data_IF_375742144296
#
_entry.id   IF_375742144296
#
_cell.length_a   1.000
_cell.length_b   1.000
_cell.length_c   1.000
_cell.angle_alpha   90.00
_cell.angle_beta   90.00
_cell.angle_gamma   90.00
#
_symmetry.space_group_name_H-M   'P 1'
#
loop_
_entity.id
_entity.type
_entity.pdbx_description
1 polymer ?
#
# COMPACT_ATOMS: atom_id res chain seq x y z
N UNK A 1 26.99 -12.05 -38.13
CA UNK A 1 26.09 -10.98 -38.21
C UNK A 1 24.73 -10.51 -38.29
N UNK A 2 23.73 -10.84 -37.75
CA UNK A 2 23.67 -10.25 -36.45
C UNK A 2 22.05 -9.31 -36.60
N UNK A 3 21.05 -9.53 -35.57
CA UNK A 3 19.83 -8.20 -35.23
C UNK A 3 18.81 -9.28 -35.14
N UNK A 4 18.30 -8.80 -33.85
CA UNK A 4 17.23 -9.28 -33.14
C UNK A 4 16.47 -9.79 -32.74
N UNK A 5 17.49 -11.02 -31.22
CA UNK A 5 16.48 -11.14 -30.65
C UNK A 5 16.87 -10.29 -28.96
N UNK A 6 16.38 -9.27 -29.11
CA UNK A 6 16.42 -7.89 -27.75
C UNK A 6 15.70 -9.13 -26.46
N UNK A 7 16.27 -9.37 -25.75
CA UNK A 7 15.52 -10.19 -24.60
C UNK A 7 14.56 -8.83 -23.99
N UNK A 8 13.36 -9.03 -24.17
CA UNK A 8 12.74 -7.77 -23.37
C UNK A 8 12.84 -8.00 -21.74
N UNK A 9 13.41 -6.79 -21.58
CA UNK A 9 13.94 -6.09 -20.01
C UNK A 9 12.83 -7.21 -18.82
N UNK A 10 13.49 -7.87 -18.36
CA UNK A 10 12.52 -8.43 -16.74
C UNK A 10 11.75 -7.11 -15.95
N UNK A 11 10.40 -7.27 -16.86
CA UNK A 11 9.33 -5.66 -16.44
C UNK A 11 9.22 -6.10 -14.76
N UNK A 12 9.55 -5.04 -13.91
CA UNK A 12 9.19 -5.20 -12.64
C UNK A 12 8.29 -5.06 -12.86
N UNK A 13 6.43 -5.74 -12.06
CA UNK A 13 5.47 -5.30 -11.83
C UNK A 13 5.25 -4.94 -10.10
N UNK A 14 4.28 -3.95 -10.19
CA UNK A 14 4.07 -3.88 -8.89
C UNK A 14 2.51 -3.80 -8.98
N UNK A 15 1.51 -3.96 -7.69
CA UNK A 15 0.48 -3.80 -7.57
C UNK A 15 -0.06 -2.75 -6.53
N UNK A 16 -0.80 -1.73 -6.37
CA UNK A 16 -1.52 -0.93 -5.45
C UNK A 16 -2.98 -0.41 -5.20
N UNK A 17 -3.14 0.34 -4.73
CA UNK A 17 -4.84 0.55 -4.57
C UNK A 17 -5.21 1.31 -3.22
N UNK A 18 -6.13 2.22 -3.18
CA UNK A 18 -6.95 3.06 -2.82
C UNK A 18 -7.54 2.53 -1.68
N UNK A 19 -8.04 2.86 -0.19
CA UNK A 19 -9.26 2.37 0.49
C UNK A 19 -9.62 0.47 -0.12
N UNK A 20 -10.75 -0.26 -0.61
CA UNK A 20 -11.00 -1.13 -0.80
C UNK A 20 -9.64 -1.87 -2.33
N UNK A 21 -9.17 -0.96 -2.90
CA UNK A 21 -8.31 -1.68 -4.11
C UNK A 21 -6.86 -1.73 -3.58
N UNK A 22 -6.74 -1.21 -1.81
CA UNK A 22 -6.00 -1.47 -1.13
C UNK A 22 -5.42 -3.13 -0.41
N UNK A 23 -6.90 -3.41 -0.18
CA UNK A 23 -7.07 -5.24 0.24
C UNK A 23 -7.59 -5.95 -0.95
N UNK A 24 -8.01 -5.32 -1.93
CA UNK A 24 -7.87 -6.17 -3.07
C UNK A 24 -6.35 -6.30 -3.61
N UNK A 25 -5.74 -5.74 -3.77
CA UNK A 25 -4.03 -5.28 -3.52
C UNK A 25 -3.16 -6.31 -2.95
N UNK A 26 -3.91 -6.11 -1.58
CA UNK A 26 -2.97 -7.30 -0.59
C UNK A 26 -3.87 -8.68 -1.02
N UNK A 27 -4.80 -8.90 -1.02
CA UNK A 27 -5.06 -10.27 -1.55
C UNK A 27 -4.59 -11.18 -3.22
N UNK A 28 -4.39 -10.03 -3.90
CA UNK A 28 -3.40 -10.36 -5.13
C UNK A 28 -1.87 -10.73 -5.12
N UNK A 29 -1.69 -10.35 -3.93
CA UNK A 29 -0.18 -10.43 -3.38
C UNK A 29 0.57 -11.73 -3.49
N UNK A 30 -0.12 -12.82 -3.63
CA UNK A 30 0.21 -13.99 -3.44
C UNK A 30 0.98 -14.14 -5.26
N UNK A 31 -0.14 -14.31 -5.84
CA UNK A 31 -0.31 -14.71 -6.98
C UNK A 31 1.27 -13.87 -8.19
N UNK A 32 0.95 -12.60 -7.56
CA UNK A 32 2.09 -11.77 -7.80
C UNK A 32 3.47 -12.09 -7.88
N UNK A 33 3.28 -13.30 -6.73
CA UNK A 33 4.83 -13.56 -6.54
C UNK A 33 5.53 -14.63 -7.65
N UNK A 34 4.82 -15.28 -8.27
CA UNK A 34 4.91 -16.39 -9.39
C UNK A 34 5.69 -15.55 -10.66
N UNK A 35 4.97 -14.02 -10.85
CA UNK A 35 5.34 -13.05 -11.94
C UNK A 35 6.50 -11.96 -11.77
N UNK A 36 7.04 -11.93 -10.18
CA UNK A 36 7.79 -10.58 -9.83
C UNK A 36 8.14 -10.95 -8.36
N UNK A 37 9.03 -9.76 -7.99
CA UNK A 37 9.82 -8.96 -6.53
C UNK A 37 8.47 -9.00 -5.61
N UNK A 38 7.09 -9.15 -6.06
CA UNK A 38 5.53 -8.99 -5.23
C UNK A 38 5.82 -7.55 -4.91
N UNK A 39 6.02 -6.10 -5.07
CA UNK A 39 5.61 -4.90 -4.93
C UNK A 39 4.44 -4.63 -4.39
N UNK A 40 3.81 -4.01 -3.37
CA UNK A 40 2.28 -3.88 -3.35
C UNK A 40 2.32 -2.68 -2.30
N UNK A 41 1.79 -1.88 -2.77
CA UNK A 41 1.13 -0.09 -2.35
C UNK A 41 -0.44 -0.17 -1.90
N UNK A 42 -0.22 0.38 -0.45
CA UNK A 42 -1.93 0.21 -0.07
C UNK A 42 -1.37 1.75 0.19
N UNK A 43 -2.85 2.47 0.34
CA UNK A 43 -2.98 3.59 0.93
C UNK A 43 -4.78 3.65 1.17
N UNK A 44 -4.33 4.53 2.71
CA UNK A 44 -5.57 4.31 3.33
C UNK A 44 -6.25 3.00 3.45
N UNK A 45 -5.80 2.16 3.76
CA UNK A 45 -6.53 0.81 4.14
C UNK A 45 -5.86 -0.32 5.26
N UNK A 46 -6.75 -1.16 5.79
CA UNK A 46 -6.00 -2.08 6.91
C UNK A 46 -6.76 -2.44 8.08
N UNK A 47 -7.87 -1.30 8.03
CA UNK A 47 -8.60 -1.55 9.55
C UNK A 47 -9.70 -2.41 9.51
N UNK A 48 -10.01 -2.90 8.08
CA UNK A 48 -10.89 -3.84 8.09
C UNK A 48 -9.95 -5.32 8.35
N UNK A 49 -9.74 -6.07 9.53
CA UNK A 49 -9.04 -6.98 9.69
C UNK A 49 -9.42 -8.52 9.03
N UNK A 50 -10.53 -8.38 9.18
CA UNK A 50 -11.34 -9.42 7.94
C UNK A 50 -11.12 -9.74 6.74
N UNK A 51 -10.54 -8.79 5.74
CA UNK A 51 -10.40 -8.21 4.64
C UNK A 51 -8.83 -8.23 4.39
N UNK A 52 -8.17 -8.60 5.50
CA UNK A 52 -6.62 -8.28 5.21
C UNK A 52 -6.54 -10.07 5.05
N UNK A 53 -5.77 -10.29 4.16
CA UNK A 53 -4.66 -11.92 4.35
C UNK A 53 -4.05 -12.23 4.97
N UNK A 54 -3.79 -13.27 5.69
CA UNK A 54 -2.40 -13.02 6.40
C UNK A 54 -1.05 -13.64 5.33
N UNK A 55 -0.48 -12.28 4.65
CA UNK A 55 0.31 -12.59 3.75
C UNK A 55 1.82 -12.93 4.74
N UNK A 56 1.93 -12.99 6.15
CA UNK A 56 2.89 -13.64 6.88
C UNK A 56 3.48 -15.01 7.27
N UNK A 57 2.35 -15.58 7.10
CA UNK A 57 2.02 -17.29 6.97
C UNK A 57 2.40 -17.76 5.57
N UNK A 58 1.66 -17.02 4.38
CA UNK A 58 2.29 -17.65 3.13
C UNK A 58 3.86 -17.67 3.35
N UNK A 59 4.55 -18.65 2.90
CA UNK A 59 5.90 -18.70 2.91
C UNK A 59 6.41 -18.21 1.96
N UNK A 60 5.73 -18.31 0.36
CA UNK A 60 5.64 -17.24 -0.85
C UNK A 60 5.60 -15.44 -0.41
N UNK A 61 4.91 -15.29 -0.07
CA UNK A 61 4.30 -14.06 0.28
C UNK A 61 5.48 -13.37 1.84
N UNK A 62 5.52 -14.36 2.34
CA UNK A 62 6.29 -13.89 3.40
C UNK A 62 7.69 -13.86 3.17
N UNK A 63 8.30 -13.97 1.91
CA UNK A 63 9.91 -14.01 1.47
C UNK A 63 9.90 -13.23 0.42
N UNK A 64 9.04 -12.88 -0.35
CA UNK A 64 8.80 -11.86 -1.65
C UNK A 64 8.32 -11.04 -1.75
N UNK A 65 7.17 -10.75 -1.04
CA UNK A 65 6.33 -9.43 -0.95
C UNK A 65 6.86 -8.33 -0.03
N UNK A 66 6.36 -7.14 -0.60
CA UNK A 66 7.26 -6.13 -0.31
C UNK A 66 5.79 -5.17 0.16
N UNK A 67 5.38 -4.68 1.15
CA UNK A 67 3.77 -4.28 1.58
C UNK A 67 4.65 -2.17 1.80
N UNK A 68 4.35 -1.90 1.18
CA UNK A 68 4.08 -0.18 1.15
C UNK A 68 2.71 0.01 1.89
N UNK A 69 2.66 0.56 3.64
CA UNK A 69 1.29 1.15 3.72
C UNK A 69 1.19 2.29 3.80
N UNK A 70 0.45 3.26 3.22
CA UNK A 70 0.13 4.34 4.13
C UNK A 70 -1.26 5.23 4.31
N UNK A 71 -0.96 5.82 5.47
CA UNK A 71 -2.47 5.99 5.45
C UNK A 71 -2.16 7.29 6.33
N UNK A 72 -3.18 8.12 6.43
CA UNK A 72 -3.30 9.38 6.77
C UNK A 72 -3.78 9.26 8.61
N UNK A 73 -2.91 10.69 9.16
CA UNK A 73 -3.31 11.08 10.75
C UNK A 73 -4.53 11.45 11.19
N UNK A 74 -5.29 11.53 9.82
CA UNK A 74 -6.87 12.34 9.92
C UNK A 74 -7.58 11.58 9.07
N UNK A 75 -7.56 10.16 8.83
CA UNK A 75 -8.58 9.30 7.67
C UNK A 75 -8.87 8.93 9.39
N UNK A 76 -10.83 8.84 9.38
CA UNK A 76 -11.97 8.40 10.51
C UNK A 76 -11.96 7.04 9.70
N UNK A 77 -11.85 6.49 8.81
CA UNK A 77 -12.39 4.96 8.28
C UNK A 77 -11.01 4.25 8.65
N UNK A 78 -9.78 4.70 8.45
CA UNK A 78 -8.01 3.71 9.13
C UNK A 78 -7.79 4.27 9.93
N UNK A 79 -8.46 4.67 11.01
CA UNK A 79 -8.35 4.78 12.25
C UNK A 79 -7.95 3.65 13.30
N UNK A 80 -6.67 3.02 13.65
CA UNK A 80 -6.47 1.92 14.22
C UNK A 80 -6.45 1.75 15.84
N UNK A 81 -7.44 1.37 16.76
CA UNK A 81 -6.53 0.82 18.10
C UNK A 81 -5.04 0.30 17.86
N UNK A 82 -4.88 0.31 18.99
CA UNK A 82 -3.81 -0.32 18.96
C UNK A 82 -3.44 -2.31 18.84
N UNK A 83 -4.62 -2.83 19.25
CA UNK A 83 -4.83 -3.81 18.90
C UNK A 83 -4.60 -4.45 17.16
N UNK A 84 -5.76 -3.54 17.06
CA UNK A 84 -6.19 -3.42 15.46
C UNK A 84 -4.58 -3.14 14.56
N UNK A 85 -3.89 -1.87 14.94
CA UNK A 85 -2.97 -1.96 14.19
C UNK A 85 -1.66 -2.87 14.18
N UNK A 86 -1.60 -3.59 15.50
CA UNK A 86 -0.99 -4.75 15.64
C UNK A 86 -1.29 -6.39 14.87
N UNK A 87 -2.94 -6.31 14.84
CA UNK A 87 -3.20 -7.31 13.90
C UNK A 87 -3.22 -7.19 12.09
N UNK A 88 -3.17 -5.89 12.31
CA UNK A 88 -2.86 -5.73 10.70
C UNK A 88 -1.28 -5.81 10.20
N UNK A 89 -0.49 -5.43 11.37
CA UNK A 89 0.64 -5.33 10.87
C UNK A 89 1.49 -6.95 11.14
N UNK A 90 0.70 -8.11 11.79
CA UNK A 90 1.05 -9.14 12.16
C UNK A 90 0.65 -9.81 11.17
N UNK A 91 -0.11 -9.80 10.08
CA UNK A 91 -0.46 -10.12 8.73
C UNK A 91 -0.03 -9.97 7.71
N UNK A 92 1.11 -8.94 7.80
CA UNK A 92 1.88 -8.60 6.59
C UNK A 92 3.43 -8.62 6.38
N UNK A 93 4.29 -9.27 5.52
CA UNK A 93 5.36 -9.45 5.48
C UNK A 93 6.23 -8.69 6.37
N UNK A 94 7.43 -9.35 7.20
CA UNK A 94 8.45 -8.38 8.05
C UNK A 94 8.78 -7.27 7.45
N UNK A 95 9.22 -7.36 5.99
CA UNK A 95 9.87 -6.42 5.36
C UNK A 95 9.08 -5.25 4.88
N UNK A 96 7.54 -4.70 5.22
CA UNK A 96 6.60 -3.93 4.96
C UNK A 96 6.84 -2.93 5.97
N UNK A 97 6.85 -1.93 5.08
CA UNK A 97 6.90 -0.29 5.15
C UNK A 97 5.59 0.21 5.56
N UNK A 98 5.89 1.07 6.65
CA UNK A 98 4.52 1.87 7.69
C UNK A 98 4.66 3.12 7.60
N UNK A 99 3.97 4.19 6.51
CA UNK A 99 4.37 5.39 6.90
C UNK A 99 2.60 6.20 6.58
N UNK A 100 2.57 7.07 8.22
CA UNK A 100 1.88 8.31 7.89
C UNK A 100 2.04 9.38 7.15
N UNK A 101 1.04 9.96 6.89
CA UNK A 101 0.84 11.13 6.39
C UNK A 101 0.21 11.97 7.51
N UNK A 102 0.78 13.33 8.49
CA UNK A 102 0.60 13.76 9.61
C UNK A 102 -0.21 14.86 8.80
N UNK A 103 -1.58 15.19 9.32
CA UNK A 103 -2.74 15.73 8.55
C UNK A 103 -3.42 15.70 7.57
N UNK A 104 -3.20 14.34 6.94
CA UNK A 104 -3.76 13.89 6.04
C UNK A 104 -4.88 12.85 5.81
N UNK A 105 -6.09 12.97 5.30
CA UNK A 105 -6.89 11.81 5.55
C UNK A 105 -7.47 11.12 4.22
N UNK A 106 -8.52 10.05 4.44
CA UNK A 106 -8.88 9.19 3.55
C UNK A 106 -9.09 9.90 2.36
N UNK A 107 -9.83 10.65 1.71
CA UNK A 107 -10.15 10.84 0.16
C UNK A 107 -9.02 11.63 0.17
N UNK A 108 -7.47 12.28 0.58
CA UNK A 108 -6.85 12.90 0.31
C UNK A 108 -5.56 11.87 -0.48
N UNK A 109 -5.97 10.46 -0.62
CA UNK A 109 -4.96 9.72 -1.57
C UNK A 109 -5.53 9.47 -3.07
N UNK A 110 -7.67 10.77 -3.25
CA UNK A 110 -8.26 10.29 -4.41
C UNK A 110 -8.58 11.19 -4.64
N UNK A 111 -9.04 11.94 -5.72
CA UNK A 111 -9.29 13.21 -6.05
C UNK A 111 -11.18 13.16 -5.96
N UNK A 112 -11.79 12.76 -5.24
CA UNK A 112 -13.41 12.92 -4.90
C UNK A 112 -13.73 13.55 -3.92
N UNK A 113 -15.21 14.17 -3.88
CA UNK A 113 -15.47 15.34 -2.66
C UNK A 113 -15.06 14.48 -1.25
N UNK A 114 -14.97 15.21 -0.55
CA UNK A 114 -15.01 14.61 1.11
C UNK A 114 -15.83 14.15 1.47
N UNK A 115 -16.08 13.65 2.15
CA UNK A 115 -17.61 12.95 2.85
C UNK A 115 -17.16 12.76 4.81
N UNK A 116 -16.67 14.17 5.36
CA UNK A 116 -15.91 14.17 6.45
C UNK A 116 -16.46 12.62 7.48
N UNK A 117 -17.31 12.16 7.79
CA UNK A 117 -17.63 11.36 8.62
C UNK A 117 -17.33 9.67 8.30
N UNK A 118 -16.49 9.94 7.07
CA UNK A 118 -16.05 8.50 6.69
C UNK A 118 -14.28 8.85 6.09
N UNK A 119 -14.37 9.84 5.44
CA UNK A 119 -12.50 9.87 5.29
C UNK A 119 -11.93 11.17 6.66
N UNK A 120 -12.55 11.76 7.60
CA UNK A 120 -12.22 12.52 8.40
C UNK A 120 -11.47 14.14 7.42
N UNK A 121 -11.40 14.61 8.81
CA UNK A 121 -11.17 16.11 8.19
C UNK A 121 -9.49 16.44 7.95
N UNK A 122 -8.78 16.81 6.73
CA UNK A 122 -7.41 16.75 6.37
C UNK A 122 -7.21 18.18 6.84
N UNK A 123 -6.06 18.20 7.61
CA UNK A 123 -5.72 19.87 7.91
C UNK A 123 -4.32 20.22 6.96
N UNK A 124 -4.06 19.54 6.26
CA UNK A 124 -3.03 19.88 4.63
C UNK A 124 -3.64 20.13 3.37
N UNK A 125 -3.04 20.84 2.39
CA UNK A 125 -3.82 21.17 1.34
C UNK A 125 -3.89 19.43 0.86
N UNK A 126 -4.50 18.62 0.16
CA UNK A 126 -4.89 17.61 -0.97
C UNK A 126 -3.54 17.76 -1.78
N UNK A 127 -3.29 18.68 -2.70
CA UNK A 127 -1.77 18.59 -3.18
C UNK A 127 -0.78 18.04 -2.40
N UNK A 128 -0.43 18.36 -1.43
CA UNK A 128 0.43 18.12 -0.36
C UNK A 128 0.47 16.79 0.01
N UNK A 129 -0.76 16.21 0.23
CA UNK A 129 -0.66 14.90 0.77
C UNK A 129 -0.26 13.81 -0.72
N UNK A 130 -0.86 14.08 -1.91
CA UNK A 130 -0.82 13.47 -3.28
C UNK A 130 0.78 13.90 -3.08
N UNK A 131 1.54 14.82 -3.46
CA UNK A 131 3.24 14.62 -3.19
C UNK A 131 3.42 13.91 -2.26
N UNK A 132 3.15 13.82 -1.06
CA UNK A 132 3.67 13.01 0.22
C UNK A 132 3.52 11.48 -0.27
N UNK A 133 2.24 10.63 -0.55
CA UNK A 133 2.08 9.93 -1.12
C UNK A 133 2.84 9.56 -2.34
N UNK A 134 2.68 10.33 -3.14
CA UNK A 134 3.50 9.86 -4.53
C UNK A 134 5.03 9.54 -4.06
N UNK A 135 5.89 9.95 -3.24
CA UNK A 135 6.95 10.35 -3.15
C UNK A 135 7.17 9.13 -2.35
N UNK A 136 6.94 8.89 -1.34
CA UNK A 136 7.01 7.80 -0.43
C UNK A 136 6.81 6.18 -1.23
N UNK A 137 5.79 6.33 -2.20
CA UNK A 137 5.21 5.06 -3.41
C UNK A 137 6.83 5.34 -4.13
N UNK A 138 7.13 6.06 -4.69
CA UNK A 138 7.98 6.00 -5.85
C UNK A 138 9.10 5.73 -5.10
N UNK A 139 9.87 6.12 -4.02
CA UNK A 139 10.88 5.45 -3.41
C UNK A 139 10.93 4.14 -2.68
N UNK A 140 9.42 3.52 -2.28
CA UNK A 140 9.76 2.09 -2.47
C UNK A 140 9.81 1.49 -3.31
N UNK A 141 9.20 1.90 -4.81
CA UNK A 141 9.05 1.17 -5.82
C UNK A 141 10.80 1.40 -6.46
N UNK A 142 11.31 2.22 -6.12
CA UNK A 142 12.83 2.02 -6.61
C UNK A 142 13.39 1.11 -5.50
N UNK A 143 13.10 0.96 -4.64
CA UNK A 143 13.99 -0.16 -3.45
C UNK A 143 14.53 1.18 -2.79
N UNK A 144 14.66 2.50 -3.08
CA UNK A 144 15.43 3.15 -1.99
C UNK A 144 14.24 3.78 -0.59
N UNK A 145 14.93 2.50 0.41
CA UNK A 145 14.04 2.14 1.68
C UNK A 145 15.39 3.16 2.94
#
# INVERSE_FOLDING_TARGET
RDETTGAIPDLEWSLGGHSLGGYAALRLAPEMTDITTGKVVVWAAGALDHFVPNLSSDPRAAAYCRVLSIQGSRDAFCSFTPDQNARYRSKLPKRSVYKIIRGGNHDGFASYPTVPAMDGIRNIPRKKQHQIACRDTVKFLEGHQ
#
